data_IF_831366205076
#
_entry.id   IF_831366205076
#
_cell.length_a   1.000
_cell.length_b   1.000
_cell.length_c   1.000
_cell.angle_alpha   90.00
_cell.angle_beta   90.00
_cell.angle_gamma   90.00
#
_symmetry.space_group_name_H-M   'P 1'
#
loop_
_entity.id
_entity.type
_entity.pdbx_description
1 polymer ?
#
# COMPACT_ATOMS: atom_id res chain seq x y z
N UNK A 1 32.90 9.08 8.49
CA UNK A 1 31.81 7.93 8.90
C UNK A 1 32.50 7.15 7.60
N UNK A 2 33.08 5.76 8.25
CA UNK A 2 33.29 4.76 7.18
C UNK A 2 32.54 3.94 6.60
N UNK A 3 31.37 3.91 7.26
CA UNK A 3 30.12 3.19 6.76
C UNK A 3 28.98 3.95 6.67
N UNK A 4 28.76 4.75 6.17
CA UNK A 4 27.98 6.57 6.57
C UNK A 4 26.29 5.74 6.67
N UNK A 5 25.95 5.02 5.34
CA UNK A 5 24.49 4.22 5.34
C UNK A 5 24.39 3.34 6.41
N UNK A 6 25.42 2.38 6.97
CA UNK A 6 25.10 1.44 7.83
C UNK A 6 24.97 1.86 9.35
N UNK A 7 25.64 2.67 9.26
CA UNK A 7 25.89 3.74 10.76
C UNK A 7 24.92 4.20 11.01
N UNK A 8 24.18 4.99 10.26
CA UNK A 8 22.99 6.32 9.56
C UNK A 8 21.81 4.56 10.45
N UNK A 9 21.60 3.96 9.88
CA UNK A 9 20.46 2.67 10.53
C UNK A 9 20.76 2.52 11.26
N UNK A 10 21.92 2.08 12.34
CA UNK A 10 22.48 1.77 13.47
C UNK A 10 21.71 3.25 14.43
N UNK A 11 21.85 4.26 14.20
CA UNK A 11 22.30 5.38 15.04
C UNK A 11 20.39 5.81 14.64
N UNK A 12 19.66 5.87 13.83
CA UNK A 12 17.80 5.61 13.66
C UNK A 12 17.15 4.16 14.45
N UNK A 13 17.94 3.17 14.21
CA UNK A 13 17.31 2.58 15.35
C UNK A 13 17.45 2.86 16.76
N UNK A 14 18.72 3.57 17.08
CA UNK A 14 18.87 3.66 18.57
C UNK A 14 17.75 4.74 19.15
N UNK A 15 16.92 5.82 18.04
CA UNK A 15 16.32 7.01 18.22
C UNK A 15 14.69 6.57 19.15
N UNK A 16 14.67 4.79 18.86
CA UNK A 16 13.65 4.07 19.23
C UNK A 16 12.09 5.34 18.87
N UNK A 17 11.70 5.72 17.82
CA UNK A 17 10.55 5.98 17.00
C UNK A 17 10.13 4.63 17.26
N UNK A 18 8.18 5.58 17.39
CA UNK A 18 7.45 4.95 16.88
C UNK A 18 7.19 4.75 15.87
N UNK A 19 6.61 4.04 14.61
CA UNK A 19 6.32 3.76 13.53
C UNK A 19 5.34 4.24 12.77
N UNK A 20 4.66 4.86 12.33
CA UNK A 20 3.73 4.87 11.78
C UNK A 20 3.60 5.57 10.41
N UNK A 21 4.41 4.65 9.98
CA UNK A 21 4.72 4.79 8.54
C UNK A 21 5.44 3.50 7.78
N UNK A 22 5.63 3.07 6.35
CA UNK A 22 6.03 2.41 6.11
C UNK A 22 7.65 1.80 6.45
N UNK A 23 7.99 0.60 6.82
CA UNK A 23 7.05 -0.65 5.91
C UNK A 23 6.06 -1.00 7.28
N UNK A 24 5.01 -1.85 6.74
CA UNK A 24 4.28 -2.57 7.64
C UNK A 24 4.81 -3.49 8.40
N UNK A 25 5.93 -4.30 9.03
CA UNK A 25 7.11 -5.23 9.50
C UNK A 25 6.92 -4.30 10.97
N UNK A 26 7.02 -2.54 10.79
CA UNK A 26 7.42 -1.51 11.96
C UNK A 26 8.42 -1.98 12.46
N UNK A 27 9.78 -2.18 12.20
CA UNK A 27 10.72 -2.67 12.37
C UNK A 27 11.10 -3.97 13.14
N UNK A 28 10.13 -5.11 12.74
CA UNK A 28 10.48 -5.81 12.81
C UNK A 28 9.45 -6.39 13.68
N UNK A 29 8.99 -5.47 14.60
CA UNK A 29 7.52 -5.96 15.66
C UNK A 29 6.31 -6.67 15.28
N UNK A 30 6.21 -6.64 13.73
CA UNK A 30 4.93 -7.16 13.23
C UNK A 30 5.39 -8.76 13.61
N UNK A 31 6.27 -9.07 13.13
CA UNK A 31 6.64 -10.42 13.23
C UNK A 31 6.74 -11.33 14.67
N UNK A 32 6.86 -10.65 15.60
CA UNK A 32 6.58 -10.39 17.03
C UNK A 32 5.65 -11.26 17.16
N UNK A 33 4.50 -11.14 16.43
CA UNK A 33 2.78 -12.52 16.50
C UNK A 33 3.00 -13.29 17.13
N UNK A 34 3.94 -14.36 16.78
CA UNK A 34 4.53 -15.64 17.27
C UNK A 34 5.88 -15.94 17.33
N UNK A 35 6.09 -17.09 17.42
CA UNK A 35 7.14 -17.82 17.44
C UNK A 35 7.88 -17.98 16.39
N UNK A 36 7.06 -18.36 15.30
CA UNK A 36 8.07 -18.34 13.78
C UNK A 36 8.83 -17.24 13.25
N UNK A 37 7.52 -16.41 13.61
CA UNK A 37 7.69 -14.69 13.17
C UNK A 37 9.27 -14.52 13.85
N UNK A 38 9.53 -14.71 15.27
CA UNK A 38 10.31 -14.06 15.73
C UNK A 38 11.58 -15.28 15.47
N UNK A 39 11.20 -16.33 15.68
CA UNK A 39 12.32 -17.09 14.65
C UNK A 39 13.40 -16.37 13.49
N UNK A 40 11.93 -16.46 12.53
CA UNK A 40 12.16 -15.63 11.25
C UNK A 40 13.64 -14.36 11.54
N UNK A 41 12.96 -13.41 12.04
CA UNK A 41 13.22 -11.93 12.46
C UNK A 41 14.34 -12.11 12.75
N UNK A 42 15.27 -12.82 14.15
CA UNK A 42 16.12 -13.08 15.01
C UNK A 42 17.26 -14.14 14.09
N UNK A 43 16.74 -14.72 12.69
CA UNK A 43 17.63 -15.60 12.15
C UNK A 43 17.94 -15.19 10.79
N UNK A 44 18.03 -14.16 10.13
CA UNK A 44 18.03 -13.03 9.00
C UNK A 44 19.13 -13.41 8.10
N UNK A 45 20.44 -13.22 9.11
CA UNK A 45 21.75 -13.40 8.27
C UNK A 45 22.14 -15.08 8.26
N UNK A 46 21.11 -15.76 8.96
CA UNK A 46 21.65 -17.24 8.36
C UNK A 46 20.35 -17.59 6.99
N UNK A 47 19.59 -16.76 6.92
CA UNK A 47 18.53 -17.52 5.93
C UNK A 47 18.63 -16.60 4.38
N UNK A 48 19.72 -15.82 4.93
CA UNK A 48 20.54 -15.41 3.69
C UNK A 48 20.76 -16.10 2.67
N UNK A 49 19.89 -16.82 1.72
CA UNK A 49 21.20 -18.00 0.95
C UNK A 49 20.45 -17.72 -0.57
N UNK A 50 20.72 -18.45 -1.46
CA UNK A 50 20.40 -18.29 -3.06
C UNK A 50 19.27 -19.71 -3.28
N UNK A 51 19.47 -20.02 -4.74
CA UNK A 51 18.42 -21.43 -5.20
C UNK A 51 19.44 -22.83 -4.95
N UNK A 52 19.22 -23.15 -3.68
CA UNK A 52 20.11 -24.20 -3.04
C UNK A 52 18.73 -25.51 -3.08
N UNK A 53 19.28 -26.77 -3.46
CA UNK A 53 18.20 -27.97 -3.08
C UNK A 53 18.53 -28.02 -1.38
N UNK A 54 17.28 -27.83 -1.14
CA UNK A 54 15.69 -28.59 -1.67
C UNK A 54 15.21 -26.98 -1.71
N UNK A 55 15.86 -26.06 -2.05
CA UNK A 55 14.33 -24.97 -1.38
C UNK A 55 13.73 -24.32 -2.64
N UNK A 56 13.64 -24.64 -3.81
CA UNK A 56 12.95 -24.58 -4.83
C UNK A 56 13.49 -23.09 -5.95
N UNK A 57 12.97 -22.79 -6.55
CA UNK A 57 13.43 -21.57 -8.10
C UNK A 57 12.24 -20.94 -7.77
N UNK A 58 12.37 -19.15 -7.65
CA UNK A 58 11.06 -18.46 -8.19
C UNK A 58 10.70 -18.80 -9.27
N UNK A 59 11.59 -18.44 -10.23
CA UNK A 59 11.63 -18.20 -11.65
C UNK A 59 11.23 -19.59 -12.35
N UNK A 60 11.31 -20.69 -11.47
CA UNK A 60 10.36 -21.74 -12.18
C UNK A 60 9.79 -22.74 -10.79
N UNK A 61 9.33 -22.40 -10.08
CA UNK A 61 8.93 -22.54 -8.63
C UNK A 61 7.57 -24.13 -9.06
N UNK A 62 8.37 -25.31 -8.57
CA UNK A 62 7.47 -26.78 -8.21
C UNK A 62 7.73 -27.27 -7.10
N UNK A 63 8.14 -26.78 -6.30
CA UNK A 63 8.23 -27.41 -4.78
C UNK A 63 7.57 -26.24 -3.74
N UNK A 64 7.99 -25.72 -2.39
CA UNK A 64 7.92 -24.88 -1.48
C UNK A 64 7.20 -23.61 -1.68
N UNK A 65 8.05 -22.90 -2.73
CA UNK A 65 7.77 -21.79 -3.76
C UNK A 65 6.07 -21.87 -3.97
N UNK A 66 6.19 -23.07 -4.92
CA UNK A 66 4.86 -23.17 -5.95
C UNK A 66 3.53 -23.26 -4.49
N UNK A 67 4.20 -24.10 -3.48
CA UNK A 67 3.14 -24.12 -2.42
C UNK A 67 2.53 -22.76 -1.65
N UNK A 68 3.73 -22.04 -1.46
CA UNK A 68 3.52 -20.76 -0.78
C UNK A 68 2.55 -20.06 -1.78
N UNK A 69 2.83 -20.03 -2.81
CA UNK A 69 1.76 -19.17 -3.85
C UNK A 69 0.29 -19.47 -4.20
N UNK A 70 0.19 -21.07 -3.70
CA UNK A 70 -0.79 -21.99 -4.41
C UNK A 70 -1.50 -21.23 -3.30
N UNK A 71 -1.29 -20.87 -1.92
CA UNK A 71 -1.70 -20.68 -0.87
C UNK A 71 -2.12 -19.41 -0.62
N UNK A 72 -1.15 -18.70 -1.23
CA UNK A 72 -1.68 -17.43 -1.54
C UNK A 72 -2.99 -17.31 -2.39
N UNK A 73 -2.99 -17.62 -3.51
CA UNK A 73 -3.88 -17.91 -4.51
C UNK A 73 -5.04 -18.24 -3.92
N UNK A 74 -5.31 -19.09 -2.82
CA UNK A 74 -6.33 -19.55 -2.47
C UNK A 74 -7.01 -18.41 -1.04
N UNK A 75 -6.10 -18.01 -0.55
CA UNK A 75 -6.35 -16.64 0.64
C UNK A 75 -6.67 -15.94 -0.24
N UNK A 76 -6.87 -15.00 -1.56
CA UNK A 76 -7.20 -13.72 -2.03
C UNK A 76 -7.91 -14.18 -3.36
N UNK A 77 -8.50 -15.64 -3.81
CA UNK A 77 -9.23 -16.21 -4.44
C UNK A 77 -9.29 -15.63 -5.80
N UNK A 78 -8.00 -15.63 -6.08
CA UNK A 78 -7.36 -15.22 -7.67
C UNK A 78 -7.12 -16.53 -8.52
N UNK A 79 -6.92 -16.47 -9.89
CA UNK A 79 -6.56 -17.28 -10.68
C UNK A 79 -4.99 -17.54 -10.47
N UNK A 80 -4.65 -17.06 -10.06
CA UNK A 80 -2.60 -17.13 -10.28
C UNK A 80 -2.36 -16.13 -9.15
N UNK A 81 -1.48 -16.81 -8.65
CA UNK A 81 -1.07 -15.78 -7.85
C UNK A 81 1.13 -16.00 -7.73
N UNK A 82 1.43 -14.83 -7.49
CA UNK A 82 3.05 -14.29 -7.10
C UNK A 82 3.74 -13.60 -6.31
N UNK A 83 4.66 -13.76 -5.99
CA UNK A 83 5.64 -13.09 -4.77
C UNK A 83 6.56 -12.57 -5.63
N UNK A 84 6.51 -11.20 -5.63
CA UNK A 84 8.04 -10.16 -5.97
C UNK A 84 8.54 -9.79 -4.96
N UNK A 85 9.60 -9.90 -5.42
CA UNK A 85 10.84 -9.32 -4.49
C UNK A 85 11.69 -8.10 -4.95
N UNK A 86 11.32 -7.46 -5.84
CA UNK A 86 11.73 -6.17 -6.08
C UNK A 86 10.24 -5.08 -6.30
N UNK A 87 9.40 -5.36 -5.67
CA UNK A 87 8.49 -4.49 -4.94
C UNK A 87 7.33 -4.17 -5.87
N UNK A 88 6.30 -3.81 -5.79
CA UNK A 88 5.01 -3.34 -6.75
C UNK A 88 5.42 -2.92 -7.93
N UNK A 89 6.65 -2.25 -8.21
CA UNK A 89 6.88 -1.62 -9.39
C UNK A 89 7.12 -2.90 -10.25
N UNK A 90 7.91 -3.70 -10.46
CA UNK A 90 7.99 -4.83 -10.74
C UNK A 90 6.84 -5.61 -11.13
N UNK A 91 5.84 -5.26 -10.20
CA UNK A 91 4.36 -6.23 -10.93
C UNK A 91 3.49 -5.44 -11.51
N UNK A 92 3.78 -3.70 -11.75
CA UNK A 92 3.27 -3.18 -12.24
C UNK A 92 3.34 -2.98 -13.22
N UNK A 93 4.75 -3.32 -13.83
CA UNK A 93 5.72 -2.99 -15.28
C UNK A 93 4.94 -4.74 -15.51
N UNK A 94 5.40 -5.49 -15.02
CA UNK A 94 4.69 -6.92 -15.39
C UNK A 94 3.86 -7.28 -16.15
N UNK A 95 2.74 -6.75 -15.20
CA UNK A 95 1.46 -6.37 -15.60
C UNK A 95 0.92 -5.51 -16.67
N UNK A 96 1.36 -4.31 -16.88
CA UNK A 96 1.44 -3.84 -18.06
C UNK A 96 1.86 -4.33 -19.30
N UNK A 97 3.30 -4.79 -19.35
CA UNK A 97 3.64 -5.63 -20.22
C UNK A 97 2.93 -7.10 -20.80
N UNK A 98 2.36 -7.23 -19.64
CA UNK A 98 1.54 -8.35 -19.83
C UNK A 98 0.07 -8.33 -21.00
N UNK A 99 -0.71 -7.21 -20.35
CA UNK A 99 -2.11 -6.83 -20.77
C UNK A 99 -1.65 -5.66 -22.03
N UNK A 100 -1.10 -5.27 -22.11
CA UNK A 100 -1.11 -4.02 -23.32
C UNK A 100 0.44 -4.63 -24.52
N UNK A 101 0.04 -3.92 -25.53
CA UNK A 101 1.07 -4.29 -26.84
C UNK A 101 1.37 -2.44 -26.73
N UNK A 102 2.73 -2.55 -27.58
CA UNK A 102 3.06 -1.19 -28.36
C UNK A 102 2.18 -0.45 -29.04
N UNK A 103 1.63 0.89 -28.86
CA UNK A 103 0.92 1.65 -29.67
C UNK A 103 -0.32 1.13 -28.37
N UNK A 104 -0.66 0.21 -27.80
CA UNK A 104 -2.16 0.16 -27.38
C UNK A 104 -2.34 1.88 -26.84
N UNK A 105 -3.88 2.13 -26.65
CA UNK A 105 -4.72 3.10 -25.75
C UNK A 105 -4.76 2.48 -24.74
N UNK A 106 -4.99 3.07 -23.30
CA UNK A 106 -5.19 2.58 -22.05
C UNK A 106 -5.78 4.28 -21.23
N UNK A 107 -6.66 3.63 -20.66
CA UNK A 107 -7.08 4.91 -19.63
C UNK A 107 -6.54 4.88 -18.41
N UNK A 108 -5.41 6.22 -17.34
CA UNK A 108 -4.94 5.97 -16.64
C UNK A 108 -4.88 7.13 -15.32
N UNK A 109 -5.24 6.86 -13.87
CA UNK A 109 -6.01 7.96 -13.07
C UNK A 109 -4.32 8.99 -13.31
N UNK A 110 -4.24 9.98 -13.38
CA UNK A 110 -3.55 10.98 -13.49
C UNK A 110 -2.50 11.55 -11.92
N UNK A 111 -2.85 11.08 -11.19
CA UNK A 111 -2.16 10.57 -9.72
C UNK A 111 -1.98 9.34 -9.56
N UNK A 112 -1.78 8.73 -10.39
CA UNK A 112 -1.01 6.90 -10.39
C UNK A 112 0.46 6.79 -9.48
N UNK A 113 0.65 6.56 -9.67
CA UNK A 113 2.22 5.83 -8.79
C UNK A 113 3.39 5.79 -9.95
N UNK A 114 4.80 6.31 -9.90
CA UNK A 114 5.43 6.40 -10.86
C UNK A 114 5.99 5.62 -11.58
N UNK A 115 5.22 4.10 -11.13
CA UNK A 115 5.50 3.36 -12.00
C UNK A 115 4.85 2.44 -13.08
N UNK A 116 3.48 3.25 -12.90
CA UNK A 116 2.54 3.43 -14.00
C UNK A 116 3.24 3.97 -14.76
N UNK A 117 3.81 5.69 -14.58
CA UNK A 117 4.26 6.26 -16.05
C UNK A 117 5.44 5.78 -16.53
N UNK A 118 6.70 4.81 -16.34
CA UNK A 118 7.76 4.35 -16.58
C UNK A 118 7.24 3.03 -16.87
N UNK A 119 6.03 2.00 -17.01
CA UNK A 119 5.44 1.31 -17.57
C UNK A 119 4.96 2.00 -18.83
N UNK A 120 4.09 2.78 -19.22
CA UNK A 120 3.73 4.25 -20.15
C UNK A 120 4.51 4.50 -20.99
N UNK A 121 6.11 4.66 -20.90
CA UNK A 121 6.95 4.98 -21.24
C UNK A 121 7.69 4.09 -21.84
N UNK A 122 8.27 3.19 -21.41
CA UNK A 122 8.98 1.40 -21.78
C UNK A 122 8.03 0.62 -22.53
N UNK A 123 6.92 1.02 -22.44
CA UNK A 123 5.71 -0.06 -23.58
C UNK A 123 5.03 0.85 -24.67
N UNK A 124 5.28 2.18 -24.33
CA UNK A 124 4.97 3.00 -25.77
C UNK A 124 3.15 3.18 -26.05
N UNK A 125 2.96 3.26 -24.51
CA UNK A 125 1.45 3.47 -24.47
C UNK A 125 0.88 4.51 -25.07
N UNK A 126 0.03 4.62 -25.55
CA UNK A 126 -0.85 6.14 -25.51
C UNK A 126 -1.80 6.32 -24.44
N UNK A 127 -1.69 7.44 -23.95
CA UNK A 127 -2.57 7.51 -22.61
C UNK A 127 -3.94 8.27 -22.55
N UNK A 128 -5.33 8.19 -21.99
CA UNK A 128 -6.16 9.17 -21.82
C UNK A 128 -6.14 9.18 -20.47
N UNK A 129 -6.17 10.81 -19.96
CA UNK A 129 -6.12 10.19 -18.43
C UNK A 129 -7.24 10.33 -17.70
N UNK A 130 -7.49 10.26 -16.58
CA UNK A 130 -8.82 10.27 -15.90
C UNK A 130 -8.43 11.10 -14.50
N UNK A 131 -8.95 12.64 -14.42
CA UNK A 131 -8.94 13.71 -13.39
C UNK A 131 -8.77 13.13 -12.28
N UNK A 132 -7.93 13.05 -11.26
CA UNK A 132 -8.52 12.66 -9.79
C UNK A 132 -9.44 14.17 -9.34
N UNK A 133 -9.77 14.04 -8.24
CA UNK A 133 -11.02 14.78 -7.48
C UNK A 133 -9.63 15.26 -6.23
N UNK A 134 -9.99 16.41 -5.88
CA UNK A 134 -9.58 17.21 -4.63
C UNK A 134 -10.10 17.96 -3.54
N UNK A 135 -9.98 17.38 -2.74
CA UNK A 135 -11.23 17.88 -1.38
C UNK A 135 -10.68 18.98 -1.19
N UNK A 136 -11.28 20.07 -0.38
CA UNK A 136 -10.92 21.17 -0.11
C UNK A 136 -9.83 21.66 1.42
N UNK A 137 -9.54 20.38 1.66
CA UNK A 137 -8.27 20.69 2.46
C UNK A 137 -7.28 20.12 1.74
N UNK A 138 -7.24 19.80 0.09
CA UNK A 138 -6.23 19.57 -0.85
C UNK A 138 -5.67 18.12 -0.58
N UNK A 139 -6.20 17.51 -0.67
CA UNK A 139 -6.27 15.61 -0.87
C UNK A 139 -6.72 15.61 -1.82
N UNK A 140 -6.38 14.47 -2.55
CA UNK A 140 -6.92 13.65 -3.64
C UNK A 140 -8.12 12.73 -3.17
N UNK A 141 -9.10 12.38 -3.98
CA UNK A 141 -9.85 11.51 -3.75
C UNK A 141 -10.05 10.74 -5.11
N UNK A 142 -10.09 9.21 -5.08
CA UNK A 142 -9.88 8.64 -6.07
C UNK A 142 -11.26 9.35 -7.32
N UNK A 143 -10.85 9.30 -8.71
CA UNK A 143 -11.98 9.74 -9.67
C UNK A 143 -13.16 8.78 -9.54
N UNK A 144 -14.29 8.90 -9.67
CA UNK A 144 -15.51 8.18 -9.63
C UNK A 144 -16.20 7.65 -10.62
N UNK A 145 -16.89 7.20 -10.87
CA UNK A 145 -17.72 5.94 -12.09
C UNK A 145 -17.63 7.30 -12.97
N UNK A 146 -18.01 8.45 -13.06
CA UNK A 146 -18.69 9.38 -13.88
C UNK A 146 -17.40 10.10 -14.29
N UNK A 147 -16.30 10.49 -13.45
CA UNK A 147 -14.90 10.12 -14.42
C UNK A 147 -13.84 9.61 -15.31
N UNK A 148 -14.35 7.62 -14.38
CA UNK A 148 -13.68 7.22 -15.39
C UNK A 148 -14.62 6.73 -16.60
N UNK A 149 -15.69 7.26 -17.05
CA UNK A 149 -16.80 7.12 -18.13
C UNK A 149 -16.38 8.07 -19.09
N UNK A 150 -16.57 9.57 -18.39
CA UNK A 150 -15.80 10.76 -19.08
C UNK A 150 -14.87 10.30 -19.97
N UNK A 151 -13.21 9.98 -19.46
CA UNK A 151 -12.00 9.92 -20.04
C UNK A 151 -12.28 8.26 -20.99
N UNK A 152 -12.98 7.83 -20.45
CA UNK A 152 -13.21 6.60 -21.72
C UNK A 152 -14.25 7.26 -22.75
N UNK A 153 -15.28 7.85 -22.95
CA UNK A 153 -15.57 8.68 -24.08
C UNK A 153 -14.90 9.19 -24.90
N UNK A 154 -13.62 9.86 -24.39
CA UNK A 154 -12.23 10.72 -25.23
C UNK A 154 -11.52 9.84 -25.74
N UNK A 155 -11.57 8.43 -25.14
CA UNK A 155 -10.45 8.01 -25.74
C UNK A 155 -10.93 7.08 -26.95
N UNK A 156 -10.31 6.81 -27.90
CA UNK A 156 -10.00 6.42 -29.38
C UNK A 156 -10.51 5.22 -29.61
N UNK A 157 -9.98 4.09 -28.85
CA UNK A 157 -9.44 2.82 -29.09
C UNK A 157 -9.20 1.85 -27.59
N UNK A 158 -9.48 2.43 -26.58
CA UNK A 158 -9.08 2.11 -25.22
C UNK A 158 -9.06 0.48 -25.63
N UNK A 159 -7.56 -0.20 -24.64
CA UNK A 159 -7.54 -1.50 -25.07
C UNK A 159 -7.67 -2.18 -23.37
N UNK A 160 -7.65 -1.04 -22.45
CA UNK A 160 -7.29 -1.54 -21.01
C UNK A 160 -7.59 0.26 -20.09
N UNK A 161 -7.39 -0.40 -18.44
CA UNK A 161 -7.34 0.65 -17.70
C UNK A 161 -6.37 0.76 -16.33
N UNK A 162 -5.84 1.26 -15.83
CA UNK A 162 -4.98 0.87 -14.73
C UNK A 162 -5.69 2.20 -13.53
N UNK A 163 -6.38 1.33 -12.27
CA UNK A 163 -7.05 1.95 -11.31
C UNK A 163 -6.21 2.13 -9.94
N UNK A 164 -6.02 3.25 -9.18
CA UNK A 164 -5.61 2.90 -8.04
C UNK A 164 -6.93 2.64 -6.97
N UNK A 165 -6.40 1.53 -6.05
CA UNK A 165 -7.34 1.53 -4.80
C UNK A 165 -6.74 0.43 -4.04
N UNK A 166 -6.71 1.03 -2.96
CA UNK A 166 -6.96 2.55 -2.04
C UNK A 166 -6.30 3.73 -2.99
N UNK A 167 -6.61 4.48 -2.86
CA UNK A 167 -5.61 5.94 -2.95
C UNK A 167 -3.97 6.25 -2.08
N UNK A 168 -3.30 7.15 -2.18
CA UNK A 168 -2.30 7.03 -0.95
C UNK A 168 -3.02 7.77 -0.05
N UNK A 169 -4.17 8.09 0.36
CA UNK A 169 -4.38 8.57 1.58
C UNK A 169 -5.14 7.90 2.28
N UNK A 170 -5.40 6.32 1.02
CA UNK A 170 -6.25 5.11 1.80
C UNK A 170 -8.10 5.32 1.28
N UNK A 171 -8.14 6.55 1.22
CA UNK A 171 -9.73 6.50 0.67
C UNK A 171 -9.87 5.81 -0.89
N UNK A 172 -11.39 5.28 -0.81
CA UNK A 172 -11.68 4.15 -2.05
C UNK A 172 -12.83 4.63 -2.03
N UNK A 173 -13.78 3.76 -3.13
CA UNK A 173 -15.19 3.44 -3.28
C UNK A 173 -15.24 2.16 -3.74
N UNK A 174 -16.86 1.72 -3.47
CA UNK A 174 -17.10 0.36 -4.16
C UNK A 174 -16.83 0.61 -5.49
N UNK A 175 -15.31 -0.47 -5.78
CA UNK A 175 -15.55 -0.41 -7.40
C UNK A 175 -15.56 -1.55 -8.31
N UNK A 176 -16.47 -2.31 -7.30
CA UNK A 176 -16.55 -3.91 -8.11
C UNK A 176 -17.50 -3.75 -8.80
N UNK A 177 -18.39 -3.39 -9.18
CA UNK A 177 -19.36 -3.05 -10.64
C UNK A 177 -18.81 -2.07 -11.59
N UNK A 178 -17.80 -1.38 -11.28
CA UNK A 178 -17.53 -0.81 -12.43
C UNK A 178 -16.45 -1.41 -12.83
N UNK A 179 -15.01 -2.20 -12.59
CA UNK A 179 -14.58 -3.21 -12.86
C UNK A 179 -15.28 -4.51 -13.78
N UNK A 180 -16.04 -4.65 -13.24
CA UNK A 180 -17.03 -5.64 -14.06
C UNK A 180 -17.67 -4.99 -15.31
N UNK A 181 -18.47 -3.92 -15.17
CA UNK A 181 -18.73 -3.03 -16.15
C UNK A 181 -17.26 -3.27 -17.52
N UNK A 182 -16.29 -2.49 -16.96
CA UNK A 182 -15.08 -1.78 -17.65
C UNK A 182 -14.72 -3.76 -18.05
N UNK A 183 -14.93 -4.68 -18.07
CA UNK A 183 -14.44 -6.04 -18.72
C UNK A 183 -15.79 -6.42 -19.34
N UNK A 184 -17.01 -5.86 -19.32
CA UNK A 184 -17.46 -6.56 -19.91
C UNK A 184 -17.69 -6.09 -21.52
N UNK A 185 -17.31 -5.09 -21.30
CA UNK A 185 -17.13 -3.58 -22.58
C UNK A 185 -15.84 -4.11 -22.85
N UNK A 186 -15.08 -5.11 -22.45
CA UNK A 186 -13.44 -5.65 -23.65
C UNK A 186 -12.18 -5.32 -22.66
N UNK A 187 -12.19 -4.48 -21.90
CA UNK A 187 -10.88 -3.58 -21.43
C UNK A 187 -10.60 -4.50 -20.54
N UNK A 188 -9.22 -4.78 -20.37
CA UNK A 188 -8.18 -5.04 -19.36
C UNK A 188 -8.04 -4.22 -18.43
N UNK A 189 -8.22 -4.55 -17.11
CA UNK A 189 -8.25 -3.70 -15.87
C UNK A 189 -7.55 -4.02 -14.82
N UNK A 190 -6.47 -3.33 -14.56
CA UNK A 190 -5.00 -3.38 -13.90
C UNK A 190 -5.53 -2.56 -12.49
N UNK A 191 -5.34 -3.19 -11.08
CA UNK A 191 -5.69 -2.33 -10.24
C UNK A 191 -4.28 -2.73 -9.53
N UNK A 192 -3.62 -1.03 -9.06
CA UNK A 192 -2.64 -0.75 -8.48
C UNK A 192 -3.65 -1.12 -7.00
N UNK A 193 -3.59 -2.16 -6.18
CA UNK A 193 -3.56 -2.39 -4.97
C UNK A 193 -3.05 -2.31 -3.90
N UNK A 194 -1.85 -1.45 -4.12
CA UNK A 194 -0.30 -1.54 -3.48
C UNK A 194 -0.39 -1.06 -1.88
N UNK A 195 -1.44 0.00 -1.48
CA UNK A 195 -1.90 0.40 -0.35
C UNK A 195 -3.31 -0.75 0.38
N UNK A 196 -3.55 -1.57 -0.47
CA UNK A 196 -4.86 -2.19 0.20
C UNK A 196 -4.41 -4.28 0.22
N UNK A 197 -3.00 -4.10 0.55
CA UNK A 197 -2.62 -5.80 1.03
C UNK A 197 -3.51 -6.42 1.58
N UNK A 198 -4.12 -5.96 2.79
CA UNK A 198 -4.58 -6.14 4.14
C UNK A 198 -6.11 -6.38 3.62
N UNK A 199 -6.71 -5.62 2.45
CA UNK A 199 -8.12 -5.88 2.04
C UNK A 199 -8.64 -7.26 2.03
N UNK A 200 -9.92 -7.23 2.50
CA UNK A 200 -10.83 -8.53 1.94
C UNK A 200 -10.88 -9.56 3.32
N UNK A 201 -9.56 -9.44 4.08
CA UNK A 201 -9.86 -10.39 5.53
C UNK A 201 -10.65 -9.88 6.37
N UNK A 202 -11.46 -8.99 6.85
CA UNK A 202 -12.54 -8.64 7.10
C UNK A 202 -13.69 -7.83 6.68
N UNK A 203 -15.41 -8.11 6.93
CA UNK A 203 -16.00 -6.75 6.30
C UNK A 203 -15.82 -5.28 7.13
N UNK A 204 -14.78 -5.15 8.13
CA UNK A 204 -14.22 -4.10 8.27
C UNK A 204 -13.50 -3.26 7.67
N UNK A 205 -12.97 -4.23 6.73
CA UNK A 205 -11.81 -3.25 5.40
C UNK A 205 -13.20 -3.47 4.23
N UNK A 206 -12.21 -2.76 3.42
CA UNK A 206 -12.77 -2.26 1.83
C UNK A 206 -12.09 -3.68 1.37
N UNK A 207 -13.28 -4.20 0.35
CA UNK A 207 -12.57 -6.10 -0.39
C UNK A 207 -11.50 -5.29 -0.98
N UNK A 208 -10.57 -6.60 -0.85
CA UNK A 208 -9.91 -6.51 -2.16
C UNK A 208 -9.96 -6.98 -3.88
N UNK A 209 -9.60 -6.60 -4.49
CA UNK A 209 -10.08 -6.42 -6.04
C UNK A 209 -9.07 -8.01 -6.55
N UNK A 210 -8.32 -8.51 -5.67
CA UNK A 210 -7.65 -9.34 -6.12
C UNK A 210 -8.35 -10.29 -6.76
N UNK A 211 -9.04 -10.63 -7.05
CA UNK A 211 -10.14 -12.12 -7.57
C UNK A 211 -10.73 -11.48 -8.30
N UNK A 212 -10.82 -9.89 -8.81
CA UNK A 212 -11.49 -9.63 -9.96
C UNK A 212 -11.21 -8.73 -11.14
N UNK A 213 -9.86 -7.85 -10.99
CA UNK A 213 -9.12 -7.37 -11.81
C UNK A 213 -8.50 -8.39 -12.38
N UNK A 214 -7.99 -8.21 -13.98
CA UNK A 214 -7.08 -9.03 -14.54
C UNK A 214 -5.64 -9.17 -14.13
N UNK A 215 -5.09 -7.90 -13.46
CA UNK A 215 -4.22 -7.92 -12.84
C UNK A 215 -4.15 -7.03 -11.77
N UNK A 216 -4.07 -7.65 -10.04
CA UNK A 216 -3.83 -6.88 -9.55
C UNK A 216 -2.71 -6.66 -8.73
N UNK A 217 -2.60 -5.86 -8.21
CA UNK A 217 -0.51 -5.53 -7.31
C UNK A 217 -1.16 -5.61 -5.84
N UNK A 218 -0.52 -5.76 -5.35
CA UNK A 218 -0.49 -5.40 -3.52
C UNK A 218 0.99 -5.58 -3.12
N UNK A 219 1.39 -4.09 -2.07
CA UNK A 219 2.37 -4.13 -1.77
C UNK A 219 2.20 -4.59 -0.59
N UNK A 220 2.84 -5.90 -0.26
CA UNK A 220 2.60 -6.76 1.53
C UNK A 220 3.77 -6.19 2.53
N UNK A 221 4.88 -5.27 1.67
CA UNK A 221 5.40 -4.74 3.10
C UNK A 221 5.27 -3.41 3.45
N UNK A 222 3.71 -2.43 2.79
CA UNK A 222 3.36 -1.64 3.16
C UNK A 222 2.37 -1.87 4.20
N UNK A 223 1.63 -3.07 4.50
CA UNK A 223 0.48 -3.01 5.37
C UNK A 223 0.63 -4.35 6.15
N UNK A 224 1.16 -5.12 5.57
CA UNK A 224 1.63 -6.28 6.54
C UNK A 224 3.10 -7.14 6.80
N UNK A 225 3.45 -7.67 7.79
CA UNK A 225 4.52 -8.31 8.35
C UNK A 225 5.65 -8.76 7.08
N UNK A 226 6.19 -7.79 6.36
CA UNK A 226 6.82 -8.48 5.35
C UNK A 226 7.88 -7.37 5.21
N UNK A 227 9.30 -8.14 4.63
CA UNK A 227 10.35 -6.91 4.58
C UNK A 227 10.07 -6.53 3.08
N UNK A 228 11.06 -5.14 3.37
CA UNK A 228 10.57 -4.27 2.10
C UNK A 228 11.28 -4.67 0.72
N UNK A 229 10.17 -4.45 -0.61
CA UNK A 229 10.28 -4.87 -1.58
C UNK A 229 9.05 -6.28 -1.65
N UNK A 230 8.56 -6.71 -0.51
CA UNK A 230 7.71 -7.61 -0.85
C UNK A 230 6.31 -7.18 -1.20
N UNK A 231 6.22 -7.74 -2.43
CA UNK A 231 4.56 -7.48 -3.05
C UNK A 231 4.06 -9.23 -3.66
N UNK A 232 2.61 -8.69 -3.46
CA UNK A 232 1.69 -10.20 -4.40
C UNK A 232 1.29 -9.41 -5.87
N UNK A 233 1.66 -10.65 -6.62
CA UNK A 233 0.56 -10.20 -7.95
C UNK A 233 -0.10 -11.14 -8.43
N UNK A 234 -1.46 -10.58 -8.29
CA UNK A 234 -2.81 -11.99 -8.89
C UNK A 234 -3.01 -11.53 -10.12
N UNK A 235 -3.32 -12.57 -10.73
CA UNK A 235 -3.47 -12.38 -12.08
C UNK A 235 -4.87 -13.81 -12.63
N UNK A 236 -6.00 -12.77 -12.74
CA UNK A 236 -6.98 -13.83 -13.64
C UNK A 236 -7.38 -13.36 -14.87
N UNK A 237 -6.43 -13.26 -15.49
CA UNK A 237 -6.41 -13.40 -17.21
C UNK A 237 -5.20 -14.52 -17.74
N UNK A 238 -5.14 -14.39 -18.74
CA UNK A 238 -4.51 -15.58 -19.26
C UNK A 238 -3.12 -15.55 -18.72
N UNK A 239 -2.51 -16.61 -18.02
CA UNK A 239 -0.89 -16.41 -17.38
C UNK A 239 0.34 -16.58 -17.96
N UNK A 240 -0.14 -17.16 -19.58
CA UNK A 240 1.25 -17.41 -20.10
C UNK A 240 2.50 -16.15 -20.49
N UNK A 241 1.66 -15.24 -20.64
CA UNK A 241 2.46 -13.67 -20.77
C UNK A 241 3.16 -12.54 -19.35
N UNK A 242 2.28 -13.21 -18.32
CA UNK A 242 2.08 -13.05 -17.09
C UNK A 242 3.48 -13.69 -16.78
N UNK A 243 4.00 -14.77 -16.78
CA UNK A 243 4.76 -15.37 -15.89
C UNK A 243 5.90 -15.28 -16.62
N UNK A 244 6.51 -14.91 -18.24
CA UNK A 244 7.29 -14.72 -19.20
C UNK A 244 7.74 -12.85 -18.38
N UNK A 245 6.73 -12.18 -17.95
CA UNK A 245 7.16 -11.12 -17.97
C UNK A 245 7.22 -9.99 -16.71
N UNK A 246 7.08 -11.21 -15.43
CA UNK A 246 7.45 -11.39 -14.18
C UNK A 246 8.84 -11.68 -13.97
N UNK A 247 9.00 -13.13 -14.72
CA UNK A 247 10.16 -13.52 -14.79
C UNK A 247 11.45 -12.47 -15.30
N UNK A 248 11.06 -11.77 -16.54
CA UNK A 248 11.83 -11.26 -16.90
C UNK A 248 11.88 -9.82 -16.39
N UNK A 249 11.28 -9.12 -15.08
CA UNK A 249 11.46 -8.57 -14.68
C UNK A 249 12.13 -8.59 -13.34
N UNK A 250 12.35 -9.36 -12.99
CA UNK A 250 12.70 -9.85 -11.83
C UNK A 250 13.99 -10.20 -11.57
N UNK A 251 15.18 -9.81 -10.62
CA UNK A 251 15.90 -10.27 -10.54
C UNK A 251 16.36 -11.98 -10.90
N UNK A 252 17.18 -12.70 -11.30
CA UNK A 252 17.80 -13.74 -11.27
C UNK A 252 18.09 -14.61 -9.96
N UNK A 253 18.48 -13.24 -9.09
CA UNK A 253 18.88 -13.96 -7.79
C UNK A 253 17.75 -13.26 -7.01
N UNK A 254 16.52 -13.98 -6.49
CA UNK A 254 15.86 -13.43 -5.77
C UNK A 254 15.88 -13.98 -4.20
N UNK A 255 15.49 -12.64 -3.34
CA UNK A 255 16.05 -12.83 -2.32
C UNK A 255 15.23 -14.14 -1.60
N UNK A 256 15.67 -14.87 0.03
CA UNK A 256 14.86 -15.49 -0.29
C UNK A 256 14.17 -15.04 1.57
N UNK A 257 14.72 -14.29 2.33
CA UNK A 257 14.08 -13.49 3.08
C UNK A 257 13.35 -12.92 2.82
N UNK A 258 12.87 -12.38 1.56
CA UNK A 258 12.14 -11.83 1.09
C UNK A 258 11.07 -12.43 1.07
N UNK A 259 11.45 -13.64 -0.18
CA UNK A 259 9.90 -14.37 -0.55
C UNK A 259 9.54 -15.15 1.46
N UNK A 260 10.75 -15.56 1.86
CA UNK A 260 10.16 -16.43 3.67
C UNK A 260 9.10 -14.91 3.81
N UNK A 261 9.33 -13.49 4.12
CA UNK A 261 8.66 -12.97 4.70
C UNK A 261 7.14 -12.59 4.16
N UNK A 262 7.21 -12.92 2.93
CA UNK A 262 5.69 -12.98 1.65
C UNK A 262 4.63 -13.75 2.41
N UNK A 263 5.99 -15.33 2.78
CA UNK A 263 4.79 -16.61 3.02
C UNK A 263 4.60 -16.50 4.50
N UNK A 264 5.14 -15.64 5.23
CA UNK A 264 5.00 -15.26 6.78
C UNK A 264 3.99 -13.97 6.50
N UNK A 265 3.32 -13.12 5.91
CA UNK A 265 2.66 -12.46 5.88
C UNK A 265 1.13 -12.76 5.13
N UNK A 266 1.51 -13.79 4.47
CA UNK A 266 0.36 -14.43 3.75
C UNK A 266 -0.24 -15.30 4.85
N UNK A 267 0.44 -16.51 5.75
CA UNK A 267 0.75 -17.27 6.99
C UNK A 267 -0.29 -16.00 8.14
N UNK A 268 0.09 -14.88 8.34
CA UNK A 268 0.08 -13.78 9.10
C UNK A 268 -1.57 -13.83 8.83
N UNK A 269 -2.16 -13.00 7.96
CA UNK A 269 -3.38 -12.77 7.42
C UNK A 269 -4.32 -13.88 7.77
N UNK A 270 -3.98 -15.11 7.04
CA UNK A 270 -4.87 -15.91 7.31
C UNK A 270 -5.15 -16.69 8.84
N UNK A 271 -4.48 -16.10 9.34
CA UNK A 271 -4.30 -16.97 11.31
C UNK A 271 -4.94 -15.90 11.89
N UNK A 272 -4.14 -14.66 12.01
CA UNK A 272 -4.43 -13.62 12.94
C UNK A 272 -5.22 -12.35 11.82
N UNK A 273 -4.90 -12.28 11.17
CA UNK A 273 -4.86 -11.24 10.37
C UNK A 273 -6.75 -10.38 10.42
N UNK A 274 -7.73 -11.60 10.58
CA UNK A 274 -9.48 -10.91 11.19
C UNK A 274 -9.24 -10.32 12.02
N UNK A 275 -8.69 -10.73 13.45
CA UNK A 275 -8.84 -10.70 14.96
C UNK A 275 -7.93 -9.21 14.69
N UNK A 276 -6.80 -9.03 14.34
CA UNK A 276 -5.57 -8.24 14.39
C UNK A 276 -6.32 -6.96 13.84
N UNK A 277 -6.56 -6.85 12.63
CA UNK A 277 -7.14 -5.49 11.84
C UNK A 277 -8.40 -5.20 12.64
N UNK A 278 -9.30 -6.31 13.23
CA UNK A 278 -10.33 -5.88 14.02
C UNK A 278 -10.15 -4.53 14.78
N UNK A 279 -9.34 -5.41 15.88
CA UNK A 279 -9.14 -4.81 16.75
C UNK A 279 -8.24 -3.51 17.07
N UNK A 280 -7.30 -3.29 15.59
CA UNK A 280 -6.65 -2.07 15.52
C UNK A 280 -7.75 -1.27 14.78
N UNK A 281 -8.72 -1.13 14.02
CA UNK A 281 -9.87 -0.48 13.70
C UNK A 281 -10.78 0.32 15.02
N UNK A 282 -11.19 -0.85 15.98
CA UNK A 282 -11.69 -0.18 16.94
C UNK A 282 -10.75 0.62 18.13
N UNK A 283 -9.37 0.51 17.78
CA UNK A 283 -8.69 1.50 18.83
C UNK A 283 -8.70 2.42 18.20
N UNK A 284 -8.26 2.86 16.91
CA UNK A 284 -7.91 3.87 15.87
C UNK A 284 -9.24 4.30 15.87
N UNK A 285 -10.60 3.87 15.70
CA UNK A 285 -11.76 5.08 15.94
C UNK A 285 -12.06 5.71 16.75
N UNK A 286 -11.62 4.81 18.48
CA UNK A 286 -12.00 5.30 19.57
C UNK A 286 -10.95 6.24 19.61
N UNK A 287 -9.31 6.07 19.26
CA UNK A 287 -8.15 7.27 19.73
C UNK A 287 -8.99 8.39 18.39
N UNK A 288 -8.77 7.95 17.08
CA UNK A 288 -9.57 9.32 16.56
C UNK A 288 -10.71 10.23 17.37
N UNK A 289 -11.64 9.68 17.70
CA UNK A 289 -12.86 10.58 18.29
C UNK A 289 -12.23 11.27 19.26
N UNK A 290 -11.70 10.44 20.66
CA UNK A 290 -10.36 11.58 21.58
C UNK A 290 -9.85 12.61 21.39
N UNK A 291 -8.85 12.15 19.89
CA UNK A 291 -7.65 12.91 19.37
C UNK A 291 -8.85 14.29 18.80
N UNK A 292 -9.96 13.93 18.15
CA UNK A 292 -10.60 15.28 17.54
C UNK A 292 -11.60 15.90 18.37
N UNK A 293 -12.07 15.56 19.52
CA UNK A 293 -12.03 16.05 21.22
C UNK A 293 -11.11 17.40 21.39
N UNK A 294 -9.84 17.16 21.36
CA UNK A 294 -8.85 17.97 21.47
C UNK A 294 -8.98 19.40 20.93
N UNK A 295 -10.03 19.32 19.32
CA UNK A 295 -9.61 20.41 18.63
C UNK A 295 -8.64 21.11 18.24
N UNK A 296 -7.57 20.68 18.05
CA UNK A 296 -6.16 20.86 17.81
C UNK A 296 -5.90 20.48 16.15
N UNK A 297 -6.51 19.36 15.52
CA UNK A 297 -6.09 18.72 14.85
C UNK A 297 -7.29 18.50 14.17
N UNK A 298 -7.62 17.47 13.04
CA UNK A 298 -8.76 16.80 12.77
C UNK A 298 -8.11 14.97 12.10
N UNK A 299 -8.96 14.44 12.63
CA UNK A 299 -8.66 13.09 11.53
C UNK A 299 -9.90 12.79 10.96
N UNK A 300 -9.51 12.49 9.65
CA UNK A 300 -10.99 12.10 9.02
C UNK A 300 -11.22 11.12 9.17
N UNK A 301 -12.66 11.18 9.21
CA UNK A 301 -13.61 9.80 9.36
C UNK A 301 -14.48 9.47 8.02
N UNK A 302 -15.10 8.53 7.59
CA UNK A 302 -15.90 8.25 6.77
C UNK A 302 -17.39 9.43 6.55
N UNK A 303 -17.59 9.74 7.56
CA UNK A 303 -18.33 10.86 7.69
C UNK A 303 -17.90 12.11 6.81
N UNK A 304 -16.81 12.58 7.22
CA UNK A 304 -16.19 13.85 6.79
C UNK A 304 -15.81 13.55 4.59
N UNK A 305 -16.38 12.45 4.42
CA UNK A 305 -15.53 11.84 2.68
C UNK A 305 -17.41 12.44 2.38
N UNK A 306 -17.36 12.32 0.84
CA UNK A 306 -18.35 12.87 0.21
C UNK A 306 -18.98 11.08 -0.02
N UNK A 307 -20.69 11.15 -0.18
CA UNK A 307 -21.49 9.73 -0.21
C UNK A 307 -20.70 9.26 -0.89
N UNK A 308 -20.19 7.79 -0.33
CA UNK A 308 -19.69 6.70 -1.49
C UNK A 308 -18.39 6.14 -1.12
N UNK A 309 -17.56 7.63 -0.77
CA UNK A 309 -16.17 7.51 -0.30
C UNK A 309 -16.25 6.62 1.02
N UNK A 310 -14.76 5.96 1.45
CA UNK A 310 -14.38 4.87 2.60
C UNK A 310 -13.09 5.17 3.18
N UNK A 311 -12.79 5.50 3.78
CA UNK A 311 -11.46 5.58 4.57
C UNK A 311 -10.96 4.15 4.98
N UNK A 312 -9.70 3.79 4.46
CA UNK A 312 -9.41 2.76 5.60
C UNK A 312 -8.75 3.46 6.83
N UNK A 313 -9.89 2.95 7.68
CA UNK A 313 -9.47 3.00 9.38
C UNK A 313 -8.42 2.44 10.01
N UNK A 314 -7.34 2.21 9.23
CA UNK A 314 -6.12 1.92 9.31
C UNK A 314 -4.92 3.10 9.40
N UNK A 315 -5.51 3.92 8.94
CA UNK A 315 -4.76 4.97 8.11
C UNK A 315 -5.65 6.27 8.64
N UNK A 316 -4.60 6.51 9.03
CA UNK A 316 -4.93 8.68 10.01
C UNK A 316 -4.35 9.68 8.85
N UNK A 317 -5.34 10.22 8.48
CA UNK A 317 -5.45 11.36 7.22
C UNK A 317 -5.28 12.40 8.68
N UNK A 318 -4.81 13.04 9.07
CA UNK A 318 -4.80 14.27 9.86
C UNK A 318 -4.73 15.80 9.11
N UNK A 319 -5.88 16.46 9.11
CA UNK A 319 -5.80 17.78 9.08
C UNK A 319 -5.67 18.57 10.04
N UNK A 320 -4.89 19.75 9.45
CA UNK A 320 -4.62 20.75 10.39
C UNK A 320 -5.30 21.76 10.60
N UNK A 321 -5.55 23.12 11.63
CA UNK A 321 -6.37 24.46 11.18
C UNK A 321 -5.59 24.94 9.91
N UNK A 322 -6.95 25.49 9.12
CA UNK A 322 -5.95 27.12 8.20
C UNK A 322 -5.15 27.82 8.95
N UNK A 323 -4.01 27.64 7.75
CA UNK A 323 -2.83 28.52 8.31
C UNK A 323 -1.41 27.57 8.82
N UNK A 324 -1.72 25.99 9.21
CA UNK A 324 -0.53 25.86 9.84
C UNK A 324 -0.72 24.54 8.47
N UNK A 325 0.57 24.22 8.64
CA UNK A 325 1.68 23.37 7.76
C UNK A 325 2.04 21.73 8.64
N UNK A 326 1.10 20.97 7.56
CA UNK A 326 1.77 19.42 7.36
C UNK A 326 3.15 19.72 7.78
N UNK A 327 3.87 19.38 7.26
CA UNK A 327 5.27 19.46 6.80
C UNK A 327 6.18 19.82 7.99
N UNK A 328 5.51 21.34 9.05
CA UNK A 328 6.25 21.47 10.08
C UNK A 328 5.19 20.64 11.32
N UNK A 329 4.34 20.11 11.09
CA UNK A 329 3.68 19.45 12.18
C UNK A 329 4.46 17.68 11.75
N UNK A 330 4.51 17.16 10.97
CA UNK A 330 5.46 15.86 10.17
C UNK A 330 6.78 16.13 11.36
N UNK A 331 7.43 17.47 11.38
CA UNK A 331 8.89 17.21 11.99
C UNK A 331 8.46 17.54 13.38
N UNK A 332 7.34 18.19 14.04
CA UNK A 332 6.71 17.93 15.16
C UNK A 332 7.15 16.77 15.73
N UNK A 333 5.95 15.82 15.19
CA UNK A 333 5.93 14.65 15.25
C UNK A 333 7.01 13.84 15.53
N UNK A 334 8.25 14.22 14.89
CA UNK A 334 9.51 13.51 14.68
C UNK A 334 10.10 13.58 15.64
N UNK A 335 10.14 14.91 16.48
CA UNK A 335 10.36 15.47 17.62
C UNK A 335 10.26 14.74 18.89
N UNK A 336 8.78 14.22 19.19
CA UNK A 336 8.10 13.81 19.82
C UNK A 336 8.53 12.08 19.45
N UNK A 337 9.32 11.36 18.92
CA UNK A 337 9.50 10.67 18.95
C UNK A 337 8.46 9.33 17.61
N UNK A 338 7.63 10.17 16.88
CA UNK A 338 6.81 9.48 16.13
C UNK A 338 7.16 9.45 14.63
N UNK A 339 7.41 8.55 13.68
CA UNK A 339 7.85 8.53 12.48
C UNK A 339 6.56 8.39 11.65
N UNK A 340 6.02 9.76 11.13
CA UNK A 340 5.04 9.38 9.98
C UNK A 340 5.12 8.86 8.39
N UNK A 341 3.99 8.76 7.94
CA UNK A 341 4.60 8.52 6.36
C UNK A 341 5.05 9.52 5.99
N UNK A 342 3.91 10.45 5.30
CA UNK A 342 3.99 11.83 4.45
C UNK A 342 3.53 12.89 5.10
N UNK A 343 3.53 14.10 4.42
CA UNK A 343 2.85 15.23 4.63
C UNK A 343 2.32 16.17 3.52
N UNK A 344 1.93 16.77 3.45
CA UNK A 344 1.32 17.73 2.20
C UNK A 344 0.96 18.98 2.99
N UNK A 345 0.51 19.91 2.28
CA UNK A 345 0.54 21.52 2.77
C UNK A 345 0.05 21.28 4.19
N UNK A 346 -1.71 20.72 3.58
CA UNK A 346 -2.76 20.74 5.04
C UNK A 346 -2.70 20.07 6.20
N UNK A 347 -2.05 18.55 5.94
CA UNK A 347 -1.70 17.36 6.61
C UNK A 347 -0.88 16.57 6.62
N UNK A 348 -0.91 15.41 7.10
CA UNK A 348 -0.02 14.51 6.92
C UNK A 348 -1.05 12.95 7.08
N UNK A 349 -0.78 12.29 6.88
CA UNK A 349 -0.68 10.84 6.69
C UNK A 349 0.11 9.72 7.46
N UNK A 350 -0.69 8.83 8.43
CA UNK A 350 0.23 8.03 9.35
C UNK A 350 -0.19 6.40 8.63
N UNK A 351 0.20 5.83 8.72
CA UNK A 351 0.14 4.34 8.67
C UNK A 351 0.11 3.26 9.60
N UNK A 352 -0.89 2.92 10.43
CA UNK A 352 -1.24 2.10 11.72
C UNK A 352 -0.80 0.44 11.04
N UNK A 353 -0.35 -0.35 11.82
CA UNK A 353 -0.60 -1.34 11.72
C UNK A 353 -0.85 -2.33 13.08
N UNK A 354 -1.67 -3.11 13.37
CA UNK A 354 -2.03 -4.01 14.73
C UNK A 354 -0.55 -4.04 15.98
N UNK A 355 0.85 -4.03 15.34
CA UNK A 355 1.46 -4.15 16.37
C UNK A 355 1.71 -2.88 17.15
N UNK A 356 1.32 -1.75 15.93
CA UNK A 356 1.76 -0.16 17.00
C UNK A 356 0.72 -0.31 18.35
N UNK A 357 -0.73 -0.97 18.31
CA UNK A 357 -0.76 -1.53 20.03
C UNK A 357 -2.06 0.52 20.11
N UNK A 358 -2.14 0.26 21.79
CA UNK A 358 -2.67 1.17 22.27
C UNK A 358 -1.70 2.27 22.58
N UNK A 359 -0.31 1.03 23.18
CA UNK A 359 0.65 2.42 23.18
C UNK A 359 1.11 3.60 22.07
N UNK A 360 1.17 2.82 20.85
CA UNK A 360 1.57 3.91 20.09
C UNK A 360 0.61 4.85 20.04
N UNK A 361 -0.53 4.42 20.02
CA UNK A 361 -2.06 5.56 19.82
C UNK A 361 -2.18 6.44 21.18
N UNK A 362 -1.57 6.19 21.92
CA UNK A 362 -1.48 6.78 23.53
C UNK A 362 -0.19 7.64 23.14
N UNK A 363 0.85 7.61 22.84
CA UNK A 363 2.12 8.75 22.38
C UNK A 363 1.16 9.70 21.58
N UNK A 364 1.10 9.25 20.07
CA UNK A 364 0.51 9.83 19.33
C UNK A 364 -1.04 11.09 19.99
N UNK A 365 -2.27 10.59 21.02
CA UNK A 365 -2.29 11.49 21.43
C UNK A 365 -2.03 12.25 22.14
N UNK A 366 -1.04 11.88 23.26
CA UNK A 366 0.38 13.02 24.05
C UNK A 366 0.86 13.42 23.15
N UNK A 367 1.39 13.46 22.19
CA UNK A 367 1.61 14.75 21.19
C UNK A 367 0.76 15.72 20.88
N UNK A 368 0.03 15.62 20.66
CA UNK A 368 -1.11 16.25 19.61
C UNK A 368 -1.64 16.85 21.04
N UNK A 369 -1.81 16.58 21.84
CA UNK A 369 -2.38 17.08 23.32
C UNK A 369 -1.37 18.21 23.93
N UNK A 370 -0.27 17.66 23.59
CA UNK A 370 1.01 18.93 24.23
C UNK A 370 1.03 20.23 22.72
N UNK A 371 0.59 19.79 21.98
CA UNK A 371 0.50 20.98 20.86
C UNK A 371 0.11 22.23 20.60
N UNK A 372 1.32 23.47 21.16
CA UNK A 372 0.96 24.17 21.65
C UNK A 372 0.40 25.33 20.07
N UNK A 373 -1.16 25.81 20.28
CA UNK A 373 -1.77 26.82 19.23
C UNK A 373 -0.44 28.20 19.39
N UNK A 374 0.24 27.63 18.51
CA UNK A 374 1.52 28.94 18.60
C UNK A 374 0.80 29.72 17.61
N UNK A 375 0.30 31.44 17.63
CA UNK A 375 -0.02 32.61 16.74
C UNK A 375 0.85 32.86 15.75
N UNK A 376 2.21 32.55 16.19
CA UNK A 376 3.59 32.86 15.24
C UNK A 376 3.29 31.55 13.94
N UNK A 377 2.72 30.58 13.95
CA UNK A 377 2.98 30.23 12.58
C UNK A 377 2.43 30.23 11.24
N UNK A 378 1.57 31.21 12.18
CA UNK A 378 1.01 32.41 10.83
C UNK A 378 2.67 32.49 9.92
N UNK A 379 3.15 31.72 9.37
CA UNK A 379 4.00 31.79 7.89
C UNK A 379 3.54 31.75 6.51
N UNK A 380 3.43 33.16 6.51
CA UNK A 380 3.03 33.80 4.84
C UNK A 380 3.72 32.24 3.86
N UNK A 381 2.83 31.65 3.60
CA UNK A 381 3.91 30.79 2.31
C UNK A 381 3.39 32.08 1.20
N UNK A 382 4.45 32.39 1.05
CA UNK A 382 4.00 33.20 -0.40
C UNK A 382 5.46 31.77 -1.82
N UNK A 383 4.13 31.58 -2.29
CA UNK A 383 4.81 30.70 -3.73
C UNK A 383 6.29 31.29 -4.19
#
# INVERSE_FOLDING_TARGET
MDLPLLEALINYKKENNIAFSMPGNKSGEAFKRDSKGKEFIESLGLLDITEVEPLDNLHHPEGVIKEAQEKLKNLYGCKKAFFMVNGSTGGILSSMFSAFNEGDEILVERNCHRAVYNGLILRKLKVQYIEPKISDERYFLPPDEEEIYKALKKAKNPKGIILTYPNYFGISYDIEKVVCKLKKIGLKVIIDEAHGAHYGISEKLPKSMAALGDYVIASAHKTLPALTGGSFVFVNDECEKAEFYISAFMTTSPSYLVMASLDYARYYLERYGKEDFENLIELCEEKRKKINELKKVKIIGDEDLPKGYNLDKTRYLIILPKGYSGHKFLDYLRKEKIQGEMSFSSGVVLLLAPCNGEEGLNKLYSAIEKLKRNRRXKNKCKL
#
